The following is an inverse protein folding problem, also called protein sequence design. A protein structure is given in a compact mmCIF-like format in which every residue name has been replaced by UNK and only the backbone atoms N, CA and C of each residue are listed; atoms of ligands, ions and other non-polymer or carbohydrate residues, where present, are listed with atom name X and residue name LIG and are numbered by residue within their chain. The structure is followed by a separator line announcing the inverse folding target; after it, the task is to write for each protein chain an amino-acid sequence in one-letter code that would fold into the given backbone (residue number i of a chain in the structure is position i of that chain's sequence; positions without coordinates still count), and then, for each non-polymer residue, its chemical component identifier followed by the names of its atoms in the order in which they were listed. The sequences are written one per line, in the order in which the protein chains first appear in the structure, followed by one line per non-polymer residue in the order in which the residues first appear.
data_IF_963945976418
#
_entry.id   IF_963945976418
#
_cell.length_a   1.000
_cell.length_b   1.000
_cell.length_c   1.000
_cell.angle_alpha   90.00
_cell.angle_beta   90.00
_cell.angle_gamma   90.00
#
_symmetry.space_group_name_H-M   'P 1'
#
loop_
_entity.id
_entity.type
_entity.pdbx_description
1 polymer ?
#
# COMPACT_ATOMS: atom_id res chain seq x y z
N UNK A 1 -15.73 13.05 11.71
CA UNK A 1 -16.11 12.06 10.61
C UNK A 1 -15.97 10.60 11.27
N UNK A 2 -16.99 9.86 10.82
CA UNK A 2 -16.79 8.76 11.23
C UNK A 2 -14.95 7.90 10.13
N UNK A 3 -14.80 7.42 10.51
CA UNK A 3 -13.88 6.31 9.45
C UNK A 3 -14.18 6.11 8.61
N UNK A 4 -13.92 5.78 7.27
CA UNK A 4 -13.89 5.01 6.58
C UNK A 4 -13.53 3.75 6.84
N UNK A 5 -12.46 3.08 8.12
CA UNK A 5 -12.60 1.95 8.18
C UNK A 5 -13.57 1.13 9.24
N UNK A 6 -15.06 2.12 9.42
CA UNK A 6 -15.87 1.78 10.21
C UNK A 6 -16.49 0.55 9.89
N UNK A 7 -16.63 -0.67 10.91
CA UNK A 7 -17.64 -1.99 10.54
C UNK A 7 -16.43 -2.43 9.28
N UNK A 8 -15.44 -2.46 9.18
CA UNK A 8 -14.50 -3.15 8.03
C UNK A 8 -14.01 -4.25 8.30
N UNK A 9 -13.85 -5.53 8.02
CA UNK A 9 -12.70 -6.50 7.97
C UNK A 9 -11.53 -6.61 7.48
N UNK A 10 -9.87 -6.34 8.65
CA UNK A 10 -9.05 -6.04 7.69
C UNK A 10 -8.30 -7.14 8.37
N UNK A 11 -7.43 -7.80 6.86
CA UNK A 11 -6.67 -9.22 7.29
C UNK A 11 -5.47 -8.34 7.82
N UNK A 12 -4.54 -8.74 8.78
CA UNK A 12 -3.14 -8.04 8.39
C UNK A 12 -2.34 -9.40 8.62
N UNK A 13 -1.32 -8.87 7.76
CA UNK A 13 0.06 -10.34 8.18
C UNK A 13 1.28 -9.83 7.86
N UNK A 14 1.84 -10.72 8.66
CA UNK A 14 3.27 -10.04 9.17
C UNK A 14 3.78 -10.98 9.99
N UNK A 15 5.03 -11.55 10.34
CA UNK A 15 5.52 -12.88 11.17
C UNK A 15 5.91 -11.72 12.27
N UNK A 16 5.99 -10.84 12.47
CA UNK A 16 6.74 -9.98 13.70
C UNK A 16 5.14 -9.57 14.44
N UNK A 17 4.62 -10.59 15.47
CA UNK A 17 3.91 -10.25 16.43
C UNK A 17 3.48 -8.76 16.88
N UNK A 18 4.82 -8.12 17.23
CA UNK A 18 4.51 -6.38 17.83
C UNK A 18 4.42 -5.62 16.52
N UNK A 19 4.44 -6.07 15.19
CA UNK A 19 3.70 -5.42 14.17
C UNK A 19 2.67 -5.27 14.02
N UNK A 20 2.24 -6.50 14.31
CA UNK A 20 0.80 -6.82 14.33
C UNK A 20 0.03 -6.33 15.38
N UNK A 21 0.58 -6.40 16.51
CA UNK A 21 -0.12 -5.51 17.41
C UNK A 21 -0.07 -3.97 17.45
N UNK A 22 0.97 -3.86 16.94
CA UNK A 22 0.88 -1.99 16.52
C UNK A 22 -0.37 -1.75 15.58
N UNK A 23 0.12 -2.37 14.21
CA UNK A 23 -1.11 -2.20 13.08
C UNK A 23 -2.78 -2.31 14.04
N UNK A 24 -2.87 -3.10 14.59
CA UNK A 24 -4.80 -3.60 15.58
C UNK A 24 -4.48 -2.29 16.22
N UNK A 25 -3.68 -1.92 17.45
CA UNK A 25 -3.93 -0.53 17.86
C UNK A 25 -4.24 0.70 17.05
N UNK A 26 -2.98 1.03 16.17
CA UNK A 26 -3.50 1.93 15.52
C UNK A 26 -5.11 2.06 14.74
N UNK A 27 -5.41 0.86 14.58
CA UNK A 27 -6.73 0.44 13.46
C UNK A 27 -7.35 1.12 14.63
N UNK A 28 -7.50 0.24 15.71
CA UNK A 28 -8.79 -0.10 16.72
C UNK A 28 -8.58 1.82 17.14
N UNK A 29 -7.60 2.37 17.73
CA UNK A 29 -7.64 3.63 18.17
C UNK A 29 -8.51 4.54 17.53
N UNK A 30 -8.41 4.39 15.88
CA UNK A 30 -8.67 5.60 14.53
C UNK A 30 -10.41 4.94 14.64
N UNK A 31 -10.94 3.40 14.76
CA UNK A 31 -12.14 2.86 14.25
C UNK A 31 -12.55 1.57 15.33
N UNK A 32 -13.02 1.52 16.69
CA UNK A 32 -13.01 0.75 17.23
C UNK A 32 -14.01 -0.64 16.95
N UNK A 33 -14.96 -0.27 15.91
CA UNK A 33 -15.84 -1.34 14.82
C UNK A 33 -14.83 -2.28 14.19
N UNK A 34 -13.77 -1.97 14.04
CA UNK A 34 -13.13 -2.33 12.66
C UNK A 34 -12.49 -3.40 13.31
N UNK A 35 -12.73 -4.72 12.53
CA UNK A 35 -12.37 -6.29 12.83
C UNK A 35 -11.18 -6.48 12.33
N UNK A 36 -10.09 -6.36 12.91
CA UNK A 36 -8.74 -6.92 12.54
C UNK A 36 -8.68 -8.43 12.81
N UNK A 37 -8.16 -8.80 11.61
CA UNK A 37 -7.49 -10.73 11.86
C UNK A 37 -6.19 -10.46 11.56
N UNK A 38 -5.42 -11.34 12.38
CA UNK A 38 -4.38 -11.67 12.22
C UNK A 38 -3.13 -12.59 12.01
N UNK A 39 -2.55 -12.84 10.83
CA UNK A 39 -1.83 -13.53 10.55
C UNK A 39 -0.29 -13.77 10.44
N UNK A 40 0.26 -14.77 11.33
CA UNK A 40 1.92 -14.71 11.22
C UNK A 40 2.79 -15.45 10.77
N UNK A 41 1.74 -16.22 9.21
CA UNK A 41 2.42 -17.12 8.78
C UNK A 41 1.78 -17.30 7.40
N UNK A 42 2.76 -17.77 6.00
CA UNK A 42 2.35 -17.13 4.86
C UNK A 42 0.85 -18.68 4.94
N UNK A 43 0.78 -19.86 5.79
CA UNK A 43 0.23 -20.85 5.26
C UNK A 43 -1.70 -20.73 6.01
N UNK A 44 -1.08 -19.92 7.12
CA UNK A 44 -2.34 -19.29 7.90
C UNK A 44 -3.02 -18.22 7.14
N UNK A 45 -2.46 -17.30 6.77
CA UNK A 45 -2.59 -16.41 5.65
C UNK A 45 -3.12 -16.62 4.70
N UNK A 46 -3.21 -17.47 3.85
CA UNK A 46 -3.13 -18.58 2.68
C UNK A 46 -4.84 -18.84 3.11
N UNK A 47 -4.62 -19.71 4.09
CA UNK A 47 -6.03 -20.32 4.32
C UNK A 47 -7.16 -19.37 4.71
N UNK A 48 -6.79 -18.14 5.89
CA UNK A 48 -7.60 -16.91 6.23
C UNK A 48 -8.08 -16.48 4.36
N UNK A 49 -7.24 -15.86 3.49
CA UNK A 49 -7.60 -15.47 1.83
C UNK A 49 -8.71 -16.44 1.18
N UNK A 50 -8.66 -17.44 1.62
CA UNK A 50 -9.65 -18.63 1.25
C UNK A 50 -10.66 -18.77 1.84
N UNK A 51 -10.77 -18.23 2.96
CA UNK A 51 -12.02 -19.09 3.86
C UNK A 51 -13.05 -17.45 4.64
N UNK A 52 -12.74 -16.49 4.57
CA UNK A 52 -12.99 -15.42 5.16
C UNK A 52 -13.18 -14.14 4.27
N UNK A 53 -14.54 -13.58 3.72
CA UNK A 53 -14.10 -12.46 3.12
C UNK A 53 -13.52 -10.89 4.20
N UNK A 54 -12.62 -10.01 3.68
CA UNK A 54 -12.32 -9.28 3.78
C UNK A 54 -12.22 -7.88 3.19
N UNK A 55 -12.56 -6.64 3.58
CA UNK A 55 -12.64 -5.41 2.94
C UNK A 55 -10.98 -5.02 2.92
N UNK A 56 -10.12 -5.51 3.38
CA UNK A 56 -8.81 -4.59 3.22
C UNK A 56 -7.86 -5.64 3.69
N UNK A 57 -6.69 -5.85 3.03
CA UNK A 57 -5.56 -6.59 3.12
C UNK A 57 -4.43 -6.16 3.18
N UNK A 58 -3.57 -6.60 4.42
CA UNK A 58 -2.37 -5.74 4.79
C UNK A 58 -0.96 -6.77 4.68
N UNK A 59 -0.15 -6.74 4.17
CA UNK A 59 0.64 -7.66 3.51
C UNK A 59 2.06 -7.07 3.96
N UNK A 60 3.04 -7.95 5.09
CA UNK A 60 4.64 -7.52 4.95
C UNK A 60 5.17 -8.63 3.70
N UNK A 61 6.37 -8.17 3.25
CA UNK A 61 7.01 -8.65 1.89
C UNK A 61 7.89 -10.33 2.19
N UNK A 62 8.46 -9.67 3.61
CA UNK A 62 9.55 -10.94 3.59
C UNK A 62 9.73 -12.13 4.40
N UNK A 63 8.83 -12.16 5.58
CA UNK A 63 8.40 -12.49 6.08
C UNK A 63 7.46 -14.08 6.19
N UNK A 64 6.63 -13.60 5.40
CA UNK A 64 5.81 -14.28 4.95
C UNK A 64 5.15 -14.41 3.74
N UNK A 65 6.05 -14.32 2.46
CA UNK A 65 6.03 -14.65 1.11
C UNK A 65 5.22 -13.58 0.73
N UNK A 66 5.19 -12.42 1.04
CA UNK A 66 4.03 -11.53 1.02
C UNK A 66 3.86 -11.20 -0.45
N UNK A 67 4.71 -11.11 -1.52
CA UNK A 67 4.14 -11.14 -3.34
C UNK A 67 3.47 -12.29 -3.46
N UNK A 68 3.36 -13.66 -2.90
CA UNK A 68 2.95 -14.78 -3.69
C UNK A 68 1.65 -14.53 -3.11
N UNK A 69 0.90 -13.86 -1.59
CA UNK A 69 -0.02 -13.65 -1.27
C UNK A 69 -0.09 -12.44 -2.00
N UNK A 70 0.37 -11.22 -2.44
CA UNK A 70 -0.41 -10.40 -3.07
C UNK A 70 -1.21 -10.59 -4.15
N UNK A 71 -0.30 -11.90 -4.99
CA UNK A 71 -1.11 -12.33 -6.36
C UNK A 71 -2.21 -13.34 -5.76
N UNK A 72 -2.22 -13.82 -4.67
CA UNK A 72 -3.59 -14.78 -3.91
C UNK A 72 -4.57 -14.06 -3.98
N UNK A 73 -4.51 -12.74 -2.87
CA UNK A 73 -5.27 -11.92 -2.61
C UNK A 73 -6.11 -10.56 -3.63
N UNK A 74 -5.15 -10.48 -5.10
CA UNK A 74 -5.45 -9.34 -5.95
C UNK A 74 -6.60 -10.46 -6.77
N UNK A 75 -6.27 -11.92 -7.05
CA UNK A 75 -6.92 -12.88 -7.45
C UNK A 75 -8.14 -12.95 -7.05
N UNK A 76 -8.38 -12.39 -5.78
CA UNK A 76 -10.00 -12.83 -4.76
C UNK A 76 -10.19 -11.54 -5.13
N UNK A 77 -10.07 -10.31 -5.73
CA UNK A 77 -10.12 -9.03 -5.66
C UNK A 77 -10.23 -8.31 -4.43
N UNK A 78 -9.42 -8.73 -3.46
CA UNK A 78 -8.85 -7.98 -2.03
C UNK A 78 -7.90 -6.74 -2.52
N UNK A 79 -8.16 -5.44 -2.23
CA UNK A 79 -7.70 -4.23 -2.23
C UNK A 79 -6.58 -4.40 -1.34
N UNK A 80 -4.83 -4.59 -1.62
CA UNK A 80 -4.32 -5.08 -1.11
C UNK A 80 -3.59 -3.91 -0.51
N UNK A 81 -3.03 -3.72 0.50
CA UNK A 81 -1.73 -2.79 1.07
C UNK A 81 -0.08 -4.04 1.48
N UNK A 82 0.85 -3.42 0.46
CA UNK A 82 2.03 -4.04 1.01
C UNK A 82 2.75 -3.29 1.89
N UNK A 83 2.81 -3.62 3.52
CA UNK A 83 3.93 -2.71 4.20
C UNK A 83 5.17 -3.69 4.27
N UNK A 84 6.07 -2.73 5.06
CA UNK A 84 7.43 -3.26 4.41
C UNK A 84 8.50 -2.38 5.34
N UNK A 85 9.37 -3.29 5.87
CA UNK A 85 10.60 -2.87 6.56
C UNK A 85 11.84 -2.72 5.45
N UNK A 86 12.10 -3.49 5.08
CA UNK A 86 13.47 -4.01 4.14
C UNK A 86 13.47 -4.27 2.91
N UNK A 87 11.99 -4.71 2.38
CA UNK A 87 12.25 -4.73 0.43
C UNK A 87 11.74 -2.99 -0.03
N UNK A 88 12.36 -2.28 0.71
CA UNK A 88 12.31 -1.00 -0.05
C UNK A 88 13.08 -0.64 -0.95
N UNK A 89 12.78 -0.91 -2.34
CA UNK A 89 13.34 -0.42 -3.54
C UNK A 89 12.64 0.02 -4.77
N UNK A 90 13.00 0.07 -5.98
CA UNK A 90 12.50 0.47 -7.36
C UNK A 90 11.66 -0.36 -7.66
N UNK A 91 12.07 -0.99 -7.61
CA UNK A 91 12.24 -2.77 -8.02
C UNK A 91 10.84 -3.33 -7.48
N UNK A 92 10.71 -3.41 -6.04
CA UNK A 92 9.76 -4.08 -5.76
C UNK A 92 8.35 -3.24 -5.05
N UNK A 93 8.26 -1.91 -5.33
CA UNK A 93 7.49 -1.29 -5.99
C UNK A 93 7.38 -1.11 -7.18
N UNK A 94 7.69 -1.09 -8.15
CA UNK A 94 7.55 -1.27 -9.74
C UNK A 94 6.48 -2.90 -9.66
N UNK A 95 7.12 -3.92 -8.92
CA UNK A 95 6.39 -4.78 -8.42
C UNK A 95 5.20 -5.05 -8.34
N UNK A 96 4.98 -4.38 -6.78
CA UNK A 96 3.76 -4.35 -6.25
C UNK A 96 2.89 -3.82 -6.95
N UNK A 97 3.01 -2.49 -7.74
CA UNK A 97 2.11 -2.12 -8.93
C UNK A 97 1.70 -2.73 -9.51
N UNK A 98 2.42 -3.36 -10.57
CA UNK A 98 2.30 -4.55 -11.50
C UNK A 98 1.40 -5.86 -11.11
N UNK A 99 1.40 -6.06 -9.54
CA UNK A 99 0.78 -7.30 -9.44
C UNK A 99 -0.83 -6.71 -8.40
N UNK A 100 -1.10 -5.55 -8.55
CA UNK A 100 -2.10 -5.11 -8.27
C UNK A 100 -2.20 -4.49 -6.98
N UNK A 101 -1.43 -4.21 -6.10
CA UNK A 101 -1.00 -3.59 -5.00
C UNK A 101 -1.82 -1.98 -5.17
N UNK A 102 -2.54 -1.80 -4.10
CA UNK A 102 -3.20 -0.19 -4.20
C UNK A 102 -2.49 0.67 -3.20
N UNK A 103 -1.55 0.03 -2.19
CA UNK A 103 -0.23 0.90 -1.59
C UNK A 103 0.75 0.01 -1.19
N UNK A 104 1.61 0.74 -1.36
CA UNK A 104 3.00 0.30 -0.50
C UNK A 104 3.82 1.10 0.08
N UNK A 105 4.01 1.00 1.63
CA UNK A 105 4.63 1.80 2.71
C UNK A 105 5.53 0.76 3.42
N UNK A 106 6.19 1.89 4.04
CA UNK A 106 7.74 1.32 5.14
C UNK A 106 6.45 1.25 6.25
N UNK A 107 6.68 0.14 7.03
CA UNK A 107 6.81 0.09 8.74
C UNK A 107 6.43 1.08 9.16
N UNK A 108 7.98 2.26 8.85
CA UNK A 108 7.29 3.72 9.61
C UNK A 108 6.35 4.49 9.55
N UNK A 109 5.50 3.88 8.93
CA UNK A 109 4.09 4.54 8.48
C UNK A 109 3.23 4.08 9.64
N UNK A 110 3.06 3.25 10.31
CA UNK A 110 1.95 2.06 11.12
C UNK A 110 1.65 3.48 11.71
N UNK A 111 1.90 4.26 12.37
CA UNK A 111 1.62 5.20 13.21
C UNK A 111 0.81 5.93 12.57
N UNK A 112 1.00 6.12 11.48
CA UNK A 112 0.05 6.95 10.79
C UNK A 112 -0.92 6.36 9.74
N UNK A 113 -0.88 5.34 9.82
CA UNK A 113 -1.55 4.49 8.53
C UNK A 113 -2.89 4.08 8.08
N UNK A 114 -3.86 4.79 8.83
CA UNK A 114 -4.79 4.79 8.68
C UNK A 114 -5.72 5.58 7.65
N UNK A 115 -5.28 7.25 7.33
CA UNK A 115 -5.34 7.50 6.28
C UNK A 115 -5.00 7.24 5.04
N UNK A 116 -3.80 6.57 4.98
CA UNK A 116 -3.58 5.26 3.82
C UNK A 116 -4.69 4.18 3.43
N UNK A 117 -5.02 3.43 4.53
CA UNK A 117 -6.20 2.78 4.29
C UNK A 117 -7.71 3.51 3.76
N UNK A 118 -7.64 4.55 4.66
CA UNK A 118 -8.95 4.73 3.93
C UNK A 118 -9.20 5.33 2.62
N UNK A 119 -7.77 6.04 2.08
CA UNK A 119 -7.49 6.02 0.80
C UNK A 119 -7.64 5.22 -0.87
N UNK A 120 -7.11 3.91 -0.03
CA UNK A 120 -6.98 2.51 -0.37
C UNK A 120 -8.34 1.92 -0.89
N UNK A 121 -9.47 2.49 0.37
CA UNK A 121 -10.88 1.63 0.27
C UNK A 121 -11.61 2.83 -0.12
N UNK A 122 -11.44 4.28 -0.48
CA UNK A 122 -12.72 5.04 -1.10
C UNK A 122 -11.86 5.27 -2.56
N UNK A 123 -10.92 4.39 -3.06
CA UNK A 123 -10.32 5.20 -4.35
C UNK A 123 -10.09 3.81 -5.42
N UNK A 124 -10.19 4.02 -6.66
CA UNK A 124 -9.93 3.08 -7.65
C UNK A 124 -8.15 3.36 -7.71
N UNK A 125 -7.49 2.20 -8.11
CA UNK A 125 -6.07 1.73 -7.96
C UNK A 125 -5.22 3.32 -8.57
N UNK A 126 -5.53 3.56 -9.89
CA UNK A 126 -4.62 4.90 -10.19
C UNK A 126 -4.81 6.13 -9.22
N UNK A 127 -5.90 6.72 -8.74
CA UNK A 127 -6.19 7.45 -8.00
C UNK A 127 -5.66 6.82 -6.51
N UNK A 128 -5.80 5.80 -5.63
CA UNK A 128 -5.20 5.44 -4.53
C UNK A 128 -3.53 6.15 -4.85
N UNK A 129 -3.01 5.27 -6.35
CA UNK A 129 -1.35 5.65 -6.00
C UNK A 129 -0.91 6.89 -6.66
N UNK A 130 -2.00 8.16 -7.22
CA UNK A 130 -1.40 9.26 -7.39
C UNK A 130 -1.52 10.14 -5.69
N UNK A 131 -2.76 10.05 -4.95
CA UNK A 131 -2.85 10.45 -3.23
C UNK A 131 -1.48 9.67 -2.24
N UNK A 132 -1.11 8.48 -2.73
CA UNK A 132 -0.19 7.63 -2.26
C UNK A 132 1.28 8.50 -2.26
N UNK A 133 1.33 8.73 -3.65
CA UNK A 133 2.58 9.46 -4.04
C UNK A 133 2.53 11.03 -3.84
N UNK A 134 1.39 11.79 -3.76
CA UNK A 134 1.53 12.94 -3.17
C UNK A 134 1.50 13.04 -1.94
N UNK A 135 1.56 12.07 -0.89
CA UNK A 135 1.93 11.91 0.78
C UNK A 135 3.22 11.24 0.55
N UNK A 136 3.82 10.63 -0.40
CA UNK A 136 4.95 9.78 -0.35
C UNK A 136 6.02 9.94 -1.26
N UNK A 137 6.24 10.60 -2.21
CA UNK A 137 7.15 11.13 -3.29
C UNK A 137 8.02 11.93 -2.55
N UNK A 138 8.32 12.56 -1.53
CA UNK A 138 9.23 12.87 -1.25
C UNK A 138 10.38 11.92 -0.38
N UNK A 139 9.33 11.04 0.11
CA UNK A 139 10.03 9.86 1.13
C UNK A 139 10.96 8.85 -0.09
N UNK A 140 9.96 8.51 -1.45
CA UNK A 140 10.41 7.60 -2.31
C UNK A 140 12.09 8.22 -3.17
N UNK A 141 11.79 9.26 -2.96
CA UNK A 141 12.71 10.51 -3.77
C UNK A 141 13.87 10.46 -2.80
N UNK A 142 13.98 10.57 -1.47
CA UNK A 142 15.10 10.29 -0.34
C UNK A 142 15.56 9.14 0.07
N UNK A 143 14.63 7.76 -0.41
CA UNK A 143 14.92 6.43 0.05
C UNK A 143 15.88 6.04 -0.87
N UNK A 144 15.25 6.34 -2.18
CA UNK A 144 15.88 5.72 -3.75
C UNK A 144 16.70 6.80 -4.07
N UNK A 145 16.59 8.09 -4.26
CA UNK A 145 17.47 8.87 -4.58
C UNK A 145 16.40 9.77 -6.02
N UNK A 146 17.08 11.08 -6.25
CA UNK A 146 15.77 12.00 -7.30
C UNK A 146 16.04 11.03 -8.49
N UNK A 147 16.84 10.36 -8.90
CA UNK A 147 16.92 9.24 -10.44
C UNK A 147 16.33 8.28 -10.28
N UNK A 148 15.40 7.71 -9.13
CA UNK A 148 14.87 6.17 -8.76
C UNK A 148 14.02 5.41 -10.56
N UNK A 149 13.02 6.31 -10.35
CA UNK A 149 12.18 5.84 -12.12
C UNK A 149 12.88 5.69 -12.87
N UNK A 150 14.25 6.00 -13.18
CA UNK A 150 15.09 5.68 -14.57
C UNK A 150 15.51 3.70 -14.24
N UNK A 151 15.18 3.33 -13.35
CA UNK A 151 15.45 1.81 -13.00
C UNK A 151 14.32 0.78 -14.09
N UNK A 152 13.87 1.48 -14.85
CA UNK A 152 12.35 1.45 -15.66
C UNK A 152 12.18 2.25 -16.52
N UNK A 153 12.35 3.32 -17.48
CA UNK A 153 12.02 4.63 -17.72
C UNK A 153 10.76 4.26 -18.53
N UNK A 154 10.58 3.15 -19.41
CA UNK A 154 9.51 2.87 -20.23
C UNK A 154 8.28 2.41 -19.14
N UNK A 155 8.28 1.91 -17.82
CA UNK A 155 7.22 1.24 -17.04
C UNK A 155 6.93 2.89 -16.63
N UNK A 156 8.06 3.54 -15.49
CA UNK A 156 7.70 4.68 -14.69
C UNK A 156 6.87 6.21 -16.05
N UNK A 157 7.41 5.87 -17.28
CA UNK A 157 6.72 6.89 -18.13
C UNK A 157 5.14 6.70 -18.28
N UNK A 158 5.29 5.22 -18.89
CA UNK A 158 3.80 4.96 -18.95
C UNK A 158 2.43 5.23 -17.36
N UNK A 159 3.23 4.62 -16.64
CA UNK A 159 2.31 4.71 -15.00
C UNK A 159 2.25 6.46 -14.59
N UNK A 160 2.73 7.06 -15.03
CA UNK A 160 3.18 9.00 -14.47
C UNK A 160 2.00 9.39 -15.63
N UNK A 161 1.99 8.75 -16.72
CA UNK A 161 1.04 9.04 -17.60
C UNK A 161 -0.34 8.60 -17.51
N UNK A 162 -0.86 7.35 -16.89
CA UNK A 162 -2.11 6.93 -16.27
C UNK A 162 -2.55 7.50 -14.94
N UNK A 163 -1.31 8.34 -14.15
CA UNK A 163 -1.65 9.19 -12.88
C UNK A 163 -2.39 10.20 -13.64
N UNK A 164 -1.92 11.09 -14.66
CA UNK A 164 -2.28 12.22 -15.33
C UNK A 164 -3.45 11.98 -15.83
N UNK A 165 -4.06 10.99 -16.38
CA UNK A 165 -4.81 11.22 -17.21
C UNK A 165 -6.68 11.06 -16.24
N UNK A 166 -5.99 10.20 -14.74
CA UNK A 166 -7.40 10.05 -14.09
C UNK A 166 -8.08 11.27 -12.95
N UNK A 167 -7.19 12.58 -13.64
CA UNK A 167 -7.45 13.13 -12.48
C UNK A 167 -7.19 15.06 -13.78
N UNK A 168 -8.43 15.66 -14.39
CA UNK A 168 -8.79 16.93 -14.55
C UNK A 168 -7.93 17.83 -13.99
N UNK A 169 -7.04 18.52 -14.47
CA UNK A 169 -6.30 20.08 -13.85
C UNK A 169 -4.59 19.75 -13.21
N UNK A 170 -3.75 19.39 -13.34
CA UNK A 170 -2.74 19.83 -12.56
C UNK A 170 -2.37 21.05 -12.48
N UNK A 171 -2.53 21.71 -11.51
CA UNK A 171 -1.49 23.34 -11.60
C UNK A 171 -0.38 23.09 -10.95
N UNK A 172 0.59 23.65 -11.76
CA UNK A 172 2.01 23.68 -11.83
C UNK A 172 1.67 24.86 -10.44
N UNK A 173 2.95 24.24 -9.55
CA UNK A 173 3.34 25.20 -8.39
C UNK A 173 4.93 25.32 -8.54
N UNK A 174 4.93 26.50 -8.50
CA UNK A 174 6.57 27.15 -9.45
C UNK A 174 7.58 26.81 -8.26
N UNK A 175 8.26 25.51 -8.53
CA UNK A 175 9.06 25.21 -7.37
C UNK A 175 9.80 24.20 -7.73
N UNK A 176 8.73 23.05 -8.16
CA UNK A 176 8.81 21.88 -7.92
C UNK A 176 9.14 21.14 -9.23
N UNK A 177 10.61 21.47 -10.10
CA UNK A 177 11.05 20.24 -11.04
C UNK A 177 10.96 19.15 -10.59
N UNK A 178 10.03 18.05 -10.79
CA UNK A 178 10.32 16.77 -11.05
C UNK A 178 11.24 16.97 -12.02
N UNK A 179 12.65 16.33 -11.62
CA UNK A 179 13.49 16.64 -12.83
C UNK A 179 13.44 15.40 -13.36
N UNK A 180 12.89 15.50 -14.63
CA UNK A 180 12.79 14.10 -15.99
C UNK A 180 13.73 14.26 -16.99
N UNK A 181 14.69 13.78 -16.86
CA UNK A 181 15.89 13.28 -17.66
C UNK A 181 16.09 12.06 -18.31
#
# INVERSE_FOLDING_TARGET
MDSKLQDKSILIVDDEPDILSLLEEEISEACPNCRVIKAETYEWARDLLNSTPYDLVILDIMGVRGFDLLAQAVGLNYPVVMLTAHALSPETLKKAIEQGARAYLPKEKIGGIVPFLEDVLAHETISGWRRLFERMGDFFSRRFGPDWQESDKPFWKEFNEKLKTDGTSYVETPGQKLGFY
#
